data_IF_759254535208
#
_entry.id   IF_759254535208
#
_cell.length_a   1.000
_cell.length_b   1.000
_cell.length_c   1.000
_cell.angle_alpha   90.00
_cell.angle_beta   90.00
_cell.angle_gamma   90.00
#
_symmetry.space_group_name_H-M   'P 1'
#
loop_
_entity.id
_entity.type
_entity.pdbx_description
1 polymer ?
#
# COMPACT_ATOMS: atom_id res chain seq x y z
N UNK A 1 -0.53 -7.24 5.10
CA UNK A 1 0.95 -7.08 4.43
C UNK A 1 2.02 -8.04 5.21
N UNK A 2 3.23 -8.37 4.81
CA UNK A 2 4.44 -9.35 5.30
C UNK A 2 5.55 -9.56 5.04
N UNK A 3 6.73 -9.34 5.09
CA UNK A 3 7.34 -9.79 4.85
C UNK A 3 8.30 -8.01 4.20
N UNK A 4 9.24 -7.71 3.11
CA UNK A 4 9.81 -6.74 3.05
C UNK A 4 9.89 -6.45 1.60
N UNK A 5 9.98 -5.28 1.02
CA UNK A 5 10.66 -5.47 -0.40
C UNK A 5 12.27 -5.40 -0.62
N UNK A 6 12.40 -6.67 -1.91
CA UNK A 6 13.39 -6.92 -1.65
C UNK A 6 14.51 -5.55 -2.48
N UNK A 7 15.67 -5.82 -2.23
CA UNK A 7 16.53 -4.64 -3.35
C UNK A 7 16.45 -4.64 -4.59
N UNK A 8 16.27 -3.28 -5.13
CA UNK A 8 15.92 -3.31 -6.40
C UNK A 8 14.21 -2.83 -7.15
N UNK A 9 13.22 -3.22 -5.89
CA UNK A 9 12.22 -3.13 -6.17
C UNK A 9 11.42 -1.68 -6.11
N UNK A 10 11.00 -1.52 -6.68
CA UNK A 10 10.41 -0.04 -6.50
C UNK A 10 8.70 0.26 -5.63
N UNK A 11 8.26 1.32 -5.48
CA UNK A 11 6.74 1.44 -4.86
C UNK A 11 6.24 1.30 -6.21
N UNK A 12 6.13 1.60 -8.10
CA UNK A 12 5.52 1.04 -8.86
C UNK A 12 5.35 -0.63 -8.94
N UNK A 13 6.67 -0.89 -8.80
CA UNK A 13 6.30 -2.83 -8.90
C UNK A 13 5.25 -3.69 -7.57
N UNK A 14 5.83 -2.65 -6.32
CA UNK A 14 4.11 -2.79 -5.71
C UNK A 14 3.12 -2.39 -6.12
N UNK A 15 2.70 -1.06 -6.24
CA UNK A 15 1.55 -0.91 -6.49
C UNK A 15 0.88 -1.26 -7.81
N UNK A 16 1.53 -1.89 -8.97
CA UNK A 16 0.79 -3.05 -9.77
C UNK A 16 0.50 -4.22 -9.38
N UNK A 17 1.52 -4.83 -8.14
CA UNK A 17 1.28 -6.14 -7.58
C UNK A 17 0.04 -5.38 -6.57
N UNK A 18 -0.22 -4.69 -6.02
CA UNK A 18 -1.62 -4.28 -5.17
C UNK A 18 -2.42 -3.94 -5.68
N UNK A 19 -2.53 -3.90 -7.44
CA UNK A 19 -3.23 -3.65 -8.23
C UNK A 19 -4.26 -4.75 -8.81
N UNK A 20 -3.03 -5.95 -9.03
CA UNK A 20 -3.64 -6.75 -9.72
C UNK A 20 -4.15 -7.81 -9.00
N UNK A 21 -3.64 -8.05 -7.26
CA UNK A 21 -4.42 -8.26 -5.97
C UNK A 21 -5.47 -7.97 -5.55
N UNK A 22 -5.96 -6.80 -5.25
CA UNK A 22 -7.08 -6.11 -5.19
C UNK A 22 -8.22 -6.36 -6.41
N UNK A 23 -8.05 -6.03 -7.83
CA UNK A 23 -9.00 -6.48 -8.72
C UNK A 23 -9.50 -7.62 -8.63
N UNK A 24 -8.37 -8.60 -8.30
CA UNK A 24 -8.92 -9.94 -8.37
C UNK A 24 -9.77 -10.39 -7.44
N UNK A 25 -9.36 -9.55 -6.05
CA UNK A 25 -10.17 -9.72 -4.66
C UNK A 25 -11.39 -9.19 -4.96
N UNK A 26 -11.62 -8.59 -5.58
CA UNK A 26 -12.94 -7.72 -5.90
C UNK A 26 -13.74 -6.68 -5.05
N UNK A 27 -12.53 -5.64 -5.06
CA UNK A 27 -13.29 -4.74 -3.82
C UNK A 27 -13.89 -3.34 -4.60
N UNK A 28 -14.56 -3.49 -5.24
CA UNK A 28 -15.24 -2.61 -6.06
C UNK A 28 -16.25 -1.66 -5.03
N UNK A 29 -16.31 -0.54 -4.77
CA UNK A 29 -17.15 0.20 -3.90
C UNK A 29 -17.06 -0.03 -2.26
N UNK A 30 -15.46 -0.95 -1.85
CA UNK A 30 -15.39 -0.91 -0.60
C UNK A 30 -14.08 0.03 -0.47
N UNK A 31 -13.82 -0.14 1.19
CA UNK A 31 -12.92 0.61 1.51
C UNK A 31 -11.76 -0.46 1.98
N UNK A 32 -10.61 -0.40 1.81
CA UNK A 32 -9.56 -1.45 2.02
C UNK A 32 -8.29 -0.78 2.89
N UNK A 33 -8.14 -1.39 4.14
CA UNK A 33 -7.35 -0.59 4.72
C UNK A 33 -6.38 -1.78 4.70
N UNK A 34 -5.28 -1.07 5.14
CA UNK A 34 -3.51 -1.98 4.51
C UNK A 34 -2.76 -2.21 5.82
N UNK A 35 -3.19 -3.24 6.78
CA UNK A 35 -2.40 -3.31 7.71
C UNK A 35 -1.05 -4.30 7.80
N UNK A 36 -0.67 -5.25 9.32
CA UNK A 36 0.27 -6.25 8.97
C UNK A 36 1.81 -5.30 9.18
N UNK A 37 2.66 -6.41 10.07
CA UNK A 37 4.08 -5.78 9.99
C UNK A 37 4.87 -5.59 8.63
N UNK A 38 4.36 -5.84 7.23
CA UNK A 38 5.46 -5.53 5.94
C UNK A 38 4.40 -3.76 5.86
N UNK A 39 3.47 -3.35 6.10
CA UNK A 39 3.42 -2.51 6.37
C UNK A 39 4.21 -1.16 6.73
N UNK A 40 4.14 -1.14 7.79
CA UNK A 40 4.94 -0.48 8.56
C UNK A 40 7.03 -0.41 7.64
N UNK A 41 7.10 -1.46 6.72
CA UNK A 41 7.85 -1.35 6.56
C UNK A 41 8.52 -0.40 5.29
N UNK A 42 7.25 0.02 4.92
CA UNK A 42 7.18 1.22 3.59
C UNK A 42 7.51 2.64 4.09
N UNK A 43 7.85 2.84 2.99
CA UNK A 43 8.30 4.46 3.03
C UNK A 43 6.79 5.03 3.00
N UNK A 44 6.51 6.63 3.61
CA UNK A 44 5.02 7.36 3.46
C UNK A 44 4.82 7.30 1.99
N UNK A 45 5.85 7.87 0.70
CA UNK A 45 5.67 7.83 -0.38
C UNK A 45 5.37 6.46 -1.30
N UNK A 46 5.76 4.80 -0.45
CA UNK A 46 5.24 4.20 -0.94
C UNK A 46 4.10 3.53 -0.96
N UNK A 47 3.30 4.02 0.37
CA UNK A 47 1.80 4.07 0.92
C UNK A 47 1.31 5.26 0.17
N UNK A 48 1.33 6.11 -0.41
CA UNK A 48 0.74 6.89 -1.27
C UNK A 48 0.32 6.47 -2.74
N UNK A 49 1.87 6.42 -2.78
CA UNK A 49 1.68 5.48 -4.93
C UNK A 49 0.61 3.92 -4.08
N UNK A 50 0.78 3.78 -3.57
CA UNK A 50 -0.56 2.43 -3.05
C UNK A 50 -1.84 3.24 -3.40
N UNK A 51 -2.03 3.87 -2.55
CA UNK A 51 -3.24 4.66 -2.04
C UNK A 51 -4.00 5.27 -3.48
N UNK A 52 -2.90 6.07 -4.31
CA UNK A 52 -3.30 6.68 -5.50
C UNK A 52 -3.94 6.11 -6.47
N UNK A 53 -3.76 4.32 -6.86
CA UNK A 53 -4.49 4.14 -7.72
C UNK A 53 -5.64 3.31 -6.98
N UNK A 54 -5.95 3.57 -6.49
CA UNK A 54 -7.63 3.39 -5.24
C UNK A 54 -8.63 3.27 -6.75
N UNK A 55 -8.97 3.64 -7.76
CA UNK A 55 -9.93 3.82 -8.69
C UNK A 55 -9.29 2.65 -9.57
N UNK A 56 -8.30 2.13 -9.65
CA UNK A 56 -7.51 1.38 -10.84
C UNK A 56 -8.47 0.00 -10.13
N UNK A 57 -8.39 -0.60 -9.51
CA UNK A 57 -9.00 -1.62 -8.70
C UNK A 57 -10.41 -1.27 -7.84
N UNK A 58 -10.96 -0.48 -7.84
CA UNK A 58 -12.08 -0.17 -7.58
C UNK A 58 -12.61 0.25 -6.27
N UNK A 59 -11.74 0.29 -5.48
CA UNK A 59 -11.67 0.87 -4.34
C UNK A 59 -12.20 2.21 -3.98
N UNK A 60 -12.88 2.60 -2.76
CA UNK A 60 -13.72 4.07 -2.55
C UNK A 60 -12.46 4.61 -1.85
N UNK A 61 -11.71 3.71 -1.45
CA UNK A 61 -10.31 4.64 -0.25
C UNK A 61 -9.59 3.32 0.13
N UNK A 62 -8.40 3.63 0.03
CA UNK A 62 -7.19 3.04 0.04
C UNK A 62 -6.84 3.88 1.72
N UNK A 63 -6.45 2.82 2.99
CA UNK A 63 -6.33 4.13 4.13
C UNK A 63 -5.18 2.71 5.03
N UNK A 64 -4.38 3.74 5.03
CA UNK A 64 -2.84 3.52 5.85
C UNK A 64 -3.07 4.73 6.87
N UNK A 65 -3.03 3.91 8.29
CA UNK A 65 -3.03 4.31 9.93
C UNK A 65 -2.30 5.25 9.84
N UNK A 66 -2.58 6.39 10.48
CA UNK A 66 -1.47 7.45 11.27
C UNK A 66 0.07 6.27 12.20
N UNK A 67 0.97 6.78 12.09
CA UNK A 67 2.24 5.97 12.53
C UNK A 67 2.89 6.87 12.79
N UNK A 68 4.10 6.24 13.33
CA UNK A 68 5.68 6.99 13.75
C UNK A 68 6.22 7.87 12.20
N UNK A 69 5.93 6.74 11.33
CA UNK A 69 6.47 6.76 9.64
C UNK A 69 5.52 8.67 9.24
N UNK A 70 4.37 8.58 9.52
CA UNK A 70 3.26 9.10 9.16
C UNK A 70 4.19 10.61 9.42
N UNK A 71 4.08 10.40 10.80
CA UNK A 71 4.93 11.90 12.08
C UNK A 71 6.34 12.07 11.47
N UNK A 72 7.58 10.73 11.18
CA UNK A 72 8.83 11.68 10.33
C UNK A 72 8.64 12.41 8.96
N UNK A 73 7.32 11.60 7.81
CA UNK A 73 7.19 12.18 7.15
C UNK A 73 7.15 13.98 6.90
N UNK A 74 5.84 14.18 7.91
CA UNK A 74 5.49 15.74 8.30
C UNK A 74 6.90 16.62 8.74
N UNK A 75 7.37 15.75 9.82
CA UNK A 75 9.16 16.15 10.09
C UNK A 75 9.82 16.79 8.90
N UNK A 76 10.01 15.91 8.43
CA UNK A 76 11.03 15.73 7.15
C UNK A 76 10.37 16.55 5.99
N UNK A 77 9.02 17.08 5.81
CA UNK A 77 8.70 17.97 4.87
C UNK A 77 8.21 19.18 5.61
N UNK A 78 9.13 19.65 6.39
CA UNK A 78 9.05 21.03 6.87
C UNK A 78 7.81 21.27 8.01
N UNK A 79 7.02 20.26 8.70
CA UNK A 79 5.93 20.79 9.39
C UNK A 79 6.38 21.09 10.78
N UNK A 80 5.91 22.29 11.44
CA UNK A 80 6.63 22.41 12.60
C UNK A 80 5.95 21.32 13.85
N UNK A 81 7.27 21.34 15.01
CA UNK A 81 6.97 20.69 15.56
C UNK A 81 5.49 20.88 16.75
N UNK A 82 5.46 21.78 16.91
CA UNK A 82 3.74 21.62 17.53
C UNK A 82 2.31 21.41 16.72
N UNK A 83 2.85 21.02 15.03
CA UNK A 83 1.71 20.76 14.42
C UNK A 83 1.61 18.93 14.43
N UNK A 84 2.72 18.56 14.07
CA UNK A 84 3.61 17.22 14.31
C UNK A 84 2.83 16.23 15.74
N UNK A 85 2.71 17.30 17.07
CA UNK A 85 2.27 16.86 18.46
C UNK A 85 0.95 16.69 18.21
N UNK A 86 0.04 18.03 17.23
CA UNK A 86 -1.31 18.19 16.91
C UNK A 86 -1.58 16.66 16.45
N UNK A 87 -1.14 16.59 15.35
CA UNK A 87 -1.81 15.69 14.49
C UNK A 87 -1.39 13.93 15.10
N UNK A 88 -0.27 13.66 16.38
CA UNK A 88 -0.22 12.69 16.83
C UNK A 88 -1.20 12.56 18.01
N UNK A 89 -1.42 13.86 19.42
CA UNK A 89 -2.07 13.85 19.99
C UNK A 89 -3.63 13.54 19.60
N UNK A 90 -4.31 14.09 18.45
CA UNK A 90 -5.53 14.32 17.88
C UNK A 90 -5.65 12.30 17.32
N UNK A 91 -4.60 12.13 16.49
CA UNK A 91 -4.67 10.53 16.30
C UNK A 91 -5.02 9.77 17.23
N UNK A 92 -3.96 9.48 18.50
CA UNK A 92 -4.27 8.92 19.86
C UNK A 92 -6.01 8.90 20.38
N UNK A 93 -6.41 10.38 20.29
CA UNK A 93 -7.21 10.24 21.10
C UNK A 93 -8.74 9.98 20.17
N UNK A 94 -8.59 10.04 18.86
CA UNK A 94 -9.86 9.16 18.47
C UNK A 94 -9.40 7.84 17.59
N UNK A 95 -8.22 7.19 17.97
CA UNK A 95 -7.66 5.73 17.86
C UNK A 95 -7.64 5.92 16.63
N UNK A 96 -6.95 6.76 15.90
CA UNK A 96 -6.41 6.63 14.20
C UNK A 96 -5.41 6.24 14.27
N UNK A 97 -4.33 6.81 15.15
CA UNK A 97 -2.93 6.38 15.50
C UNK A 97 -2.39 4.63 15.18
N UNK A 98 -1.79 4.17 14.67
CA UNK A 98 -1.07 2.66 15.08
C UNK A 98 0.01 2.74 16.24
N UNK A 99 -0.28 2.45 17.00
CA UNK A 99 0.10 2.20 18.18
C UNK A 99 1.42 1.14 17.80
N UNK A 100 0.48 -0.01 17.02
CA UNK A 100 1.98 -1.02 16.20
C UNK A 100 2.73 -1.17 15.34
N UNK A 101 3.77 -1.75 14.79
CA UNK A 101 3.94 -1.34 13.36
C UNK A 101 3.26 -2.17 12.44
N UNK A 102 2.31 -1.37 11.70
CA UNK A 102 1.35 -1.81 10.88
C UNK A 102 -0.11 -2.50 11.76
N UNK A 103 -0.36 -1.99 12.85
CA UNK A 103 -1.58 -2.02 13.26
C UNK A 103 -2.52 -0.70 12.55
N UNK A 104 -3.98 -1.16 13.18
CA UNK A 104 -4.94 -0.61 12.92
C UNK A 104 -5.58 0.79 13.68
N UNK A 105 -5.10 0.77 14.79
CA UNK A 105 -5.73 1.67 15.74
C UNK A 105 -4.96 1.69 17.05
N UNK A 106 -4.93 2.68 18.04
CA UNK A 106 -5.06 2.06 19.63
C UNK A 106 -5.59 1.75 20.02
N UNK A 107 -5.72 0.20 20.56
CA UNK A 107 -6.48 -0.53 21.72
C UNK A 107 -7.79 -0.78 20.41
N UNK A 108 -8.10 -1.30 19.39
CA UNK A 108 -8.94 -1.48 18.55
C UNK A 108 -9.05 -2.46 18.06
N UNK A 109 -9.78 -3.64 17.91
CA UNK A 109 -9.85 -4.94 17.25
C UNK A 109 -10.73 -4.40 16.01
N UNK A 110 -9.90 -4.36 14.94
CA UNK A 110 -10.97 -3.74 13.77
C UNK A 110 -11.40 -5.09 13.05
N UNK A 111 -12.55 -5.74 13.12
CA UNK A 111 -13.23 -6.61 12.18
C UNK A 111 -13.13 -6.56 10.26
N UNK A 112 -12.56 -7.12 9.72
CA UNK A 112 -12.39 -7.18 8.20
C UNK A 112 -13.42 -8.19 7.57
N UNK A 113 -14.87 -7.49 6.95
CA UNK A 113 -15.97 -8.73 5.78
C UNK A 113 -14.45 -9.18 5.31
N UNK A 114 -13.47 -9.38 4.92
CA UNK A 114 -12.82 -10.07 3.96
C UNK A 114 -11.22 -9.51 4.19
N UNK A 115 -9.94 -10.43 4.34
CA UNK A 115 -8.65 -10.08 4.43
C UNK A 115 -8.04 -10.46 2.70
N UNK A 116 -7.19 -9.76 2.28
CA UNK A 116 -6.37 -10.09 1.58
C UNK A 116 -4.69 -10.14 1.98
N UNK A 117 -3.95 -11.10 1.42
CA UNK A 117 -2.58 -11.17 2.10
C UNK A 117 -2.06 -10.99 1.00
N UNK A 118 -0.61 -10.03 1.16
CA UNK A 118 0.57 -10.04 0.04
C UNK A 118 2.04 -9.86 1.67
N UNK A 119 2.77 -10.81 0.76
CA UNK A 119 4.25 -10.55 1.49
C UNK A 119 4.72 -10.16 0.06
N UNK A 120 5.35 -9.01 1.19
CA UNK A 120 6.35 -7.96 0.16
C UNK A 120 7.56 -8.87 -0.36
N UNK A 121 8.36 -9.29 0.19
CA UNK A 121 9.34 -10.54 -0.34
C UNK A 121 9.10 -11.07 -1.57
N UNK A 122 7.87 -11.34 -2.09
CA UNK A 122 7.06 -11.98 -3.43
C UNK A 122 6.99 -10.79 -4.39
N UNK A 123 7.31 -9.58 -4.17
CA UNK A 123 7.12 -8.44 -5.51
C UNK A 123 8.56 -8.68 -6.31
N UNK A 124 7.87 -8.55 -7.61
CA UNK A 124 9.18 -8.54 -8.33
C UNK A 124 9.06 -7.15 -8.98
N UNK A 125 10.12 -6.87 -10.37
CA UNK A 125 10.10 -5.47 -10.74
C UNK A 125 9.28 -6.24 -11.88
N UNK A 126 8.40 -4.96 -12.09
CA UNK A 126 7.45 -5.49 -13.02
C UNK A 126 6.93 -4.35 -14.05
N UNK A 127 6.17 -4.28 -15.18
CA UNK A 127 5.22 -3.79 -15.96
C UNK A 127 3.80 -3.96 -16.12
N UNK A 128 3.04 -3.08 -16.48
CA UNK A 128 1.66 -3.18 -16.56
C UNK A 128 1.09 -2.52 -18.07
N UNK A 129 0.84 -3.43 -19.03
CA UNK A 129 0.28 -3.78 -20.19
C UNK A 129 -0.05 -4.85 -21.09
N UNK A 130 -0.25 -5.00 -22.54
CA UNK A 130 -0.08 -3.78 -22.96
C UNK A 130 -1.25 -2.52 -23.26
N UNK A 131 -2.36 -3.23 -22.60
CA UNK A 131 -4.01 -2.30 -22.60
C UNK A 131 -4.22 -1.84 -21.56
N UNK A 132 -3.69 -2.78 -20.25
CA UNK A 132 -4.76 -2.19 -19.07
C UNK A 132 -3.65 -2.19 -18.00
N UNK A 133 -3.88 -1.64 -17.11
CA UNK A 133 -3.23 -1.08 -15.74
C UNK A 133 -3.12 -2.16 -14.70
N UNK A 134 -3.98 -3.33 -15.07
CA UNK A 134 -4.33 -4.17 -14.26
C UNK A 134 -2.86 -5.78 -14.70
N UNK A 135 -2.84 -5.26 -16.37
CA UNK A 135 -1.86 -6.38 -16.69
C UNK A 135 -0.70 -6.88 -16.83
N UNK A 136 -0.54 -6.84 -14.95
CA UNK A 136 1.21 -6.88 -14.68
C UNK A 136 1.82 -8.21 -15.31
N UNK A 137 3.38 -7.80 -15.74
CA UNK A 137 4.32 -8.58 -16.48
C UNK A 137 5.61 -8.22 -15.90
N UNK A 138 5.83 -9.70 -15.15
CA UNK A 138 6.85 -9.75 -14.44
C UNK A 138 8.50 -9.32 -15.71
N UNK A 139 9.41 -8.37 -15.43
CA UNK A 139 10.29 -7.60 -16.19
C UNK A 139 10.82 -8.93 -16.60
N UNK A 140 11.39 -9.92 -16.25
CA UNK A 140 12.14 -11.27 -16.39
C UNK A 140 10.98 -11.94 -17.84
N UNK A 141 9.92 -11.70 -17.62
CA UNK A 141 8.88 -12.56 -19.00
C UNK A 141 8.57 -11.43 -19.82
N UNK A 142 8.83 -9.79 -20.08
CA UNK A 142 8.29 -9.18 -20.32
C UNK A 142 8.94 -9.48 -21.96
N UNK A 143 9.33 -9.86 -22.45
CA UNK A 143 9.88 -10.19 -24.12
C UNK A 143 9.07 -11.11 -24.82
N UNK A 144 9.00 -12.38 -23.35
CA UNK A 144 8.16 -13.73 -23.94
C UNK A 144 6.59 -13.21 -24.22
N UNK A 145 5.91 -12.27 -23.40
CA UNK A 145 5.05 -12.00 -23.39
C UNK A 145 4.37 -10.59 -24.37
N UNK A 146 5.41 -9.85 -24.67
CA UNK A 146 5.44 -9.26 -25.99
C UNK A 146 5.04 -9.58 -26.92
N UNK A 147 5.79 -10.94 -27.53
CA UNK A 147 6.07 -11.70 -28.43
C UNK A 147 4.80 -12.37 -28.60
N UNK A 148 4.30 -12.96 -27.91
CA UNK A 148 2.83 -13.77 -27.36
C UNK A 148 1.36 -12.57 -27.68
N UNK A 149 1.83 -11.51 -28.04
CA UNK A 149 0.71 -10.82 -27.90
C UNK A 149 0.56 -10.13 -29.42
N UNK A 150 2.01 -10.49 -30.44
CA UNK A 150 2.28 -10.11 -31.48
C UNK A 150 1.58 -11.40 -32.36
N UNK A 151 0.78 -12.64 -32.08
CA UNK A 151 0.04 -13.62 -33.20
C UNK A 151 -1.33 -13.25 -32.08
#
# INVERSE_FOLDING_TARGET
MTGRLAAGVTATDLVLTVTELLRGHGVVGKFVEVFGPGAATLAVTDRMTVANMAPEYGATVVYFPVDEKTLEYLRLTGREQKHVALVEEYSRANHLFADSPGGSGVGVSVSYSSVATLDLSSVVPCMAGPKRPQDRVPLASLKQDFLGTLT
#
